data_IF_198461115505
#
_entry.id   IF_198461115505
#
_cell.length_a   1.000
_cell.length_b   1.000
_cell.length_c   1.000
_cell.angle_alpha   90.00
_cell.angle_beta   90.00
_cell.angle_gamma   90.00
#
_symmetry.space_group_name_H-M   'P 1'
#
loop_
_entity.id
_entity.type
_entity.pdbx_description
1 polymer ?
#
# COMPACT_ATOMS: atom_id res chain seq x y z
N UNK A 1 -7.46 28.40 -0.74
CA UNK A 1 -5.65 28.59 -0.21
C UNK A 1 -5.34 27.43 -1.16
N UNK A 2 -4.07 28.34 -1.77
CA UNK A 2 -3.47 27.34 -2.43
C UNK A 2 -2.07 26.79 -1.62
N UNK A 3 -2.47 25.38 -1.75
CA UNK A 3 -1.29 23.98 -0.42
C UNK A 3 -0.34 24.42 -1.44
N UNK A 4 0.57 24.85 -0.42
CA UNK A 4 2.63 25.15 -1.06
C UNK A 4 3.21 23.69 -0.76
N UNK A 5 3.53 23.19 -1.48
CA UNK A 5 4.33 21.93 -1.52
C UNK A 5 5.19 21.92 -0.20
N UNK A 6 5.42 21.21 0.64
CA UNK A 6 6.80 21.09 1.10
C UNK A 6 7.68 19.72 1.06
N UNK A 7 8.63 20.35 0.34
CA UNK A 7 9.66 19.34 0.06
C UNK A 7 10.46 18.47 0.89
N UNK A 8 10.32 18.85 2.21
CA UNK A 8 10.94 17.96 3.22
C UNK A 8 9.84 17.30 4.08
N UNK A 9 8.54 17.44 3.73
CA UNK A 9 7.66 16.47 4.10
C UNK A 9 7.79 15.09 2.71
N UNK A 10 8.05 15.94 1.64
CA UNK A 10 8.04 14.91 0.34
C UNK A 10 9.26 14.14 0.21
N UNK A 11 10.11 14.02 0.76
CA UNK A 11 10.88 12.90 1.10
C UNK A 11 11.60 12.86 2.22
N UNK A 12 10.49 13.22 2.95
CA UNK A 12 10.69 12.87 4.79
C UNK A 12 10.42 11.92 5.81
N UNK A 13 9.44 11.34 4.80
CA UNK A 13 8.66 10.39 5.68
C UNK A 13 9.21 9.07 4.58
N UNK A 14 9.51 8.23 5.29
CA UNK A 14 10.38 6.92 4.88
C UNK A 14 9.65 6.33 6.39
N UNK A 15 8.62 5.46 6.29
CA UNK A 15 8.02 4.79 7.50
C UNK A 15 8.90 3.58 7.13
N UNK A 16 9.34 3.20 8.68
CA UNK A 16 10.90 2.55 8.75
C UNK A 16 9.88 1.27 8.17
N UNK A 17 10.57 -0.05 7.17
CA UNK A 17 10.10 -0.61 6.53
C UNK A 17 10.15 -1.62 8.09
N UNK A 18 9.01 -1.83 8.34
CA UNK A 18 8.89 -3.03 9.52
C UNK A 18 9.78 -4.47 9.08
N UNK A 19 9.90 -4.69 7.95
CA UNK A 19 10.75 -6.46 7.08
C UNK A 19 12.03 -5.58 7.94
N UNK A 20 12.35 -4.94 7.65
CA UNK A 20 14.08 -4.65 7.77
C UNK A 20 14.34 -4.31 9.13
N UNK A 21 13.35 -3.81 10.19
CA UNK A 21 13.52 -3.95 11.20
C UNK A 21 13.54 -5.65 11.86
N UNK A 22 12.41 -6.50 11.63
CA UNK A 22 12.37 -7.71 11.49
C UNK A 22 13.64 -8.65 11.00
N UNK A 23 14.94 -8.28 10.55
CA UNK A 23 15.74 -8.89 10.27
C UNK A 23 17.18 -7.92 10.94
N UNK A 24 16.56 -6.91 11.39
CA UNK A 24 17.58 -6.23 12.27
C UNK A 24 17.73 -6.93 13.58
N UNK A 25 16.15 -7.23 13.96
CA UNK A 25 16.02 -7.96 15.51
C UNK A 25 16.37 -9.40 15.34
N UNK A 26 16.27 -10.15 14.21
CA UNK A 26 17.07 -11.24 13.83
C UNK A 26 18.40 -11.30 14.45
N UNK A 27 19.09 -10.60 13.84
CA UNK A 27 20.59 -10.08 13.83
C UNK A 27 21.10 -9.74 15.24
N UNK A 28 20.49 -9.30 16.18
CA UNK A 28 20.42 -9.21 17.38
C UNK A 28 20.40 -10.62 18.51
N UNK A 29 19.03 -11.21 18.14
CA UNK A 29 18.67 -11.98 19.02
C UNK A 29 18.86 -13.59 18.71
N UNK A 30 19.28 -13.51 17.56
CA UNK A 30 19.17 -15.15 16.94
C UNK A 30 18.13 -15.87 16.53
N UNK A 31 16.68 -15.43 17.02
CA UNK A 31 15.88 -15.94 16.76
C UNK A 31 14.43 -15.19 15.98
N UNK A 32 13.69 -15.89 15.26
CA UNK A 32 12.58 -14.97 14.40
C UNK A 32 11.78 -15.11 15.27
N UNK A 33 11.18 -15.74 16.42
CA UNK A 33 10.26 -15.31 17.20
C UNK A 33 10.39 -14.73 18.08
N UNK A 34 11.56 -14.11 18.40
CA UNK A 34 11.92 -13.33 19.85
C UNK A 34 11.90 -11.62 18.79
N UNK A 35 12.53 -11.80 17.50
CA UNK A 35 11.95 -10.77 16.46
C UNK A 35 10.81 -10.41 16.10
N UNK A 36 10.25 -11.12 15.97
CA UNK A 36 8.49 -11.31 15.61
C UNK A 36 7.94 -9.85 16.80
N UNK A 37 8.12 -10.35 18.42
CA UNK A 37 7.57 -9.30 19.66
C UNK A 37 8.43 -8.45 19.77
N UNK A 38 9.70 -8.38 19.40
CA UNK A 38 10.75 -6.89 19.61
C UNK A 38 9.78 -6.04 18.82
N UNK A 39 9.64 -6.36 17.11
CA UNK A 39 8.76 -5.34 16.23
C UNK A 39 7.21 -5.70 16.53
N UNK A 40 6.56 -6.01 17.72
CA UNK A 40 5.23 -6.41 17.37
C UNK A 40 4.53 -6.93 16.94
N UNK A 41 4.89 -7.77 15.42
CA UNK A 41 4.03 -8.38 14.74
C UNK A 41 4.02 -10.10 15.34
N UNK A 42 3.22 -10.73 14.49
CA UNK A 42 3.02 -12.03 14.84
C UNK A 42 4.53 -13.10 14.12
N UNK A 43 4.33 -14.06 14.81
CA UNK A 43 5.58 -14.93 14.20
C UNK A 43 5.53 -15.33 12.65
N UNK A 44 4.25 -15.26 12.38
CA UNK A 44 3.92 -15.65 10.91
C UNK A 44 4.66 -14.63 9.65
N UNK A 45 4.01 -13.39 10.20
CA UNK A 45 4.16 -12.28 10.02
C UNK A 45 5.85 -11.94 9.63
N UNK A 46 6.41 -12.55 10.59
CA UNK A 46 8.00 -12.01 10.69
C UNK A 46 9.07 -12.94 9.80
N UNK A 47 7.98 -14.19 9.67
CA UNK A 47 8.54 -15.06 8.52
C UNK A 47 8.24 -15.18 7.10
N UNK A 48 6.72 -14.42 6.82
CA UNK A 48 6.61 -13.73 5.68
C UNK A 48 7.66 -12.69 5.49
N UNK A 49 8.15 -11.45 6.55
CA UNK A 49 9.20 -10.32 6.06
C UNK A 49 10.08 -11.12 5.55
N UNK A 50 10.81 -12.03 6.06
CA UNK A 50 12.29 -12.56 6.00
C UNK A 50 12.15 -13.33 4.47
N UNK A 51 10.83 -13.72 4.06
CA UNK A 51 10.59 -14.56 2.45
C UNK A 51 10.29 -13.37 1.78
N UNK A 52 9.80 -12.56 1.96
CA UNK A 52 9.58 -11.39 0.69
C UNK A 52 10.93 -10.47 1.06
N UNK A 53 11.81 -10.43 1.85
CA UNK A 53 13.06 -9.94 1.86
C UNK A 53 14.19 -10.32 0.62
N UNK A 54 13.95 -11.80 0.94
CA UNK A 54 14.79 -13.06 0.25
C UNK A 54 14.01 -13.37 -1.15
N UNK A 55 13.46 -13.10 -1.36
CA UNK A 55 12.90 -13.38 -2.57
C UNK A 55 13.15 -11.58 -3.91
N UNK A 56 12.94 -10.59 -2.74
CA UNK A 56 13.62 -9.49 -3.46
C UNK A 56 15.05 -9.22 -3.14
N UNK A 57 15.84 -9.55 -2.52
CA UNK A 57 17.18 -9.88 -2.68
C UNK A 57 17.75 -10.91 -3.43
N UNK A 58 17.11 -11.64 -4.19
CA UNK A 58 17.54 -13.08 -4.98
C UNK A 58 18.62 -14.00 -4.02
N UNK A 59 18.78 -13.62 -3.09
CA UNK A 59 19.55 -14.94 -2.46
C UNK A 59 18.79 -14.83 -0.87
N UNK A 60 19.12 -16.20 0.15
CA UNK A 60 18.51 -16.29 1.07
C UNK A 60 19.76 -14.93 2.66
N UNK A 61 18.74 -14.75 3.02
CA UNK A 61 19.13 -13.78 3.96
C UNK A 61 18.91 -13.83 5.87
N UNK A 62 18.86 -15.22 5.94
CA UNK A 62 19.16 -15.99 6.95
C UNK A 62 18.95 -17.41 6.76
N UNK A 63 20.00 -17.98 7.53
CA UNK A 63 20.32 -18.92 8.03
C UNK A 63 19.49 -19.90 8.99
N UNK A 64 18.96 -21.13 8.85
CA UNK A 64 18.98 -22.07 10.07
C UNK A 64 20.73 -21.99 10.90
N UNK A 65 20.55 -21.98 12.06
CA UNK A 65 21.82 -22.23 12.81
C UNK A 65 21.88 -23.58 13.02
N UNK A 66 22.64 -24.43 12.90
CA UNK A 66 22.80 -25.85 12.97
C UNK A 66 23.52 -26.08 14.55
N UNK A 67 22.30 -26.90 15.06
CA UNK A 67 22.82 -27.68 16.30
C UNK A 67 21.98 -27.05 17.44
N UNK A 68 21.51 -28.48 18.46
CA UNK A 68 21.44 -28.41 19.75
C UNK A 68 20.05 -28.94 20.33
N UNK A 69 19.76 -29.53 21.04
CA UNK A 69 18.52 -30.07 22.30
C UNK A 69 17.49 -29.21 21.98
N UNK A 70 17.36 -28.02 22.07
CA UNK A 70 16.38 -26.82 21.98
C UNK A 70 16.21 -26.41 20.99
N UNK A 71 16.71 -26.96 19.58
CA UNK A 71 16.10 -26.14 18.04
C UNK A 71 16.67 -24.91 17.62
N UNK A 72 17.10 -25.35 16.16
CA UNK A 72 17.72 -24.41 15.57
C UNK A 72 17.64 -22.94 15.68
N UNK A 73 18.65 -21.78 16.08
CA UNK A 73 18.02 -20.71 15.61
C UNK A 73 17.96 -20.11 14.39
N UNK A 74 18.27 -18.93 14.24
CA UNK A 74 18.24 -17.93 13.15
C UNK A 74 19.43 -17.25 13.45
N UNK A 75 20.50 -17.13 12.11
CA UNK A 75 21.50 -16.18 11.94
C UNK A 75 21.54 -15.51 10.35
N UNK A 76 21.52 -14.56 10.48
CA UNK A 76 21.58 -13.63 9.00
C UNK A 76 23.22 -14.47 8.32
N UNK A 77 23.12 -14.34 7.01
CA UNK A 77 24.11 -14.58 6.17
C UNK A 77 24.62 -13.44 5.97
N UNK A 78 26.02 -13.62 5.24
CA UNK A 78 26.86 -12.07 4.82
C UNK A 78 25.74 -11.44 3.97
N UNK A 79 24.93 -11.65 3.34
CA UNK A 79 24.30 -11.03 2.04
C UNK A 79 23.08 -9.79 3.26
N UNK A 80 22.45 -10.62 4.33
CA UNK A 80 22.01 -10.16 5.51
C UNK A 80 22.46 -9.10 6.17
N UNK A 81 23.56 -9.40 6.11
CA UNK A 81 24.21 -8.17 6.89
C UNK A 81 24.82 -6.60 6.24
N UNK A 82 25.18 -7.37 4.66
CA UNK A 82 25.46 -6.75 3.80
C UNK A 82 23.92 -5.55 3.39
N UNK A 83 22.80 -6.15 3.66
CA UNK A 83 21.70 -5.45 3.40
C UNK A 83 21.27 -4.54 4.58
N UNK A 84 21.51 -4.92 5.35
CA UNK A 84 21.30 -4.02 7.18
C UNK A 84 22.38 -2.55 6.56
N UNK A 85 23.41 -3.08 6.83
CA UNK A 85 24.76 -1.59 5.89
C UNK A 85 24.31 -0.95 5.21
N UNK A 86 23.61 -1.59 3.88
CA UNK A 86 23.47 -0.71 2.51
C UNK A 86 21.44 -0.06 3.55
N UNK A 87 20.87 -0.51 4.28
CA UNK A 87 19.79 0.02 4.86
C UNK A 87 20.33 1.40 5.42
N UNK A 88 21.36 1.04 6.63
CA UNK A 88 21.61 2.30 7.62
C UNK A 88 22.05 3.18 6.66
N UNK A 89 23.54 3.08 5.76
CA UNK A 89 23.64 4.08 5.14
C UNK A 89 22.99 4.60 4.09
N UNK A 90 21.73 4.57 3.75
CA UNK A 90 20.76 5.10 3.02
C UNK A 90 20.05 5.73 3.70
N UNK A 91 19.76 5.54 4.92
CA UNK A 91 18.83 6.23 5.86
C UNK A 91 19.00 7.39 6.80
N UNK A 92 20.72 7.14 6.85
CA UNK A 92 21.93 8.30 7.64
C UNK A 92 21.96 9.32 6.12
N UNK A 93 22.04 8.97 4.77
CA UNK A 93 22.01 9.62 4.05
C UNK A 93 20.64 10.37 3.89
N UNK A 94 19.45 9.73 3.92
CA UNK A 94 18.25 10.28 3.99
C UNK A 94 18.26 11.28 4.69
N UNK A 95 18.49 10.66 5.93
CA UNK A 95 18.38 11.71 6.83
C UNK A 95 19.48 13.63 7.35
N UNK A 96 20.58 12.93 6.57
CA UNK A 96 21.58 14.13 6.41
C UNK A 96 20.88 15.54 5.18
N UNK A 97 20.49 14.32 4.17
CA UNK A 97 19.36 15.36 2.90
C UNK A 97 18.89 15.94 3.75
N UNK A 98 17.84 15.60 4.30
CA UNK A 98 16.85 16.40 4.73
C UNK A 98 16.93 17.59 5.55
N UNK A 99 17.81 17.00 7.13
CA UNK A 99 18.30 18.40 7.80
C UNK A 99 19.02 19.69 7.28
N UNK A 100 19.20 19.22 5.78
CA UNK A 100 19.71 20.02 5.19
C UNK A 100 18.52 20.96 4.46
N UNK A 101 17.64 20.44 4.24
CA UNK A 101 16.78 20.77 2.99
C UNK A 101 15.60 21.61 4.31
N UNK A 102 15.68 21.49 5.49
CA UNK A 102 14.67 21.76 6.86
C UNK A 102 15.87 23.35 7.78
N UNK A 103 16.17 24.14 6.69
CA UNK A 103 17.03 25.31 7.67
C UNK A 103 16.08 26.54 7.32
N UNK A 104 15.00 26.32 6.70
CA UNK A 104 13.95 27.62 6.80
C UNK A 104 12.70 27.20 7.74
N UNK A 105 13.02 26.28 8.70
CA UNK A 105 11.62 25.97 8.89
C UNK A 105 10.95 26.65 10.49
N UNK A 106 12.04 27.78 10.84
CA UNK A 106 11.59 28.71 11.65
C UNK A 106 9.86 29.11 11.52
N UNK A 107 9.36 29.43 12.47
CA UNK A 107 7.77 29.76 12.49
C UNK A 107 6.89 29.46 10.16
N UNK A 108 6.77 28.54 10.46
CA UNK A 108 5.41 27.96 9.41
C UNK A 108 5.00 26.92 9.96
N UNK A 109 4.37 25.74 11.12
CA UNK A 109 3.45 24.74 10.71
C UNK A 109 1.96 25.47 10.04
N UNK A 110 2.70 24.87 8.63
CA UNK A 110 1.32 25.50 7.85
C UNK A 110 1.62 24.13 6.45
N UNK A 111 2.31 23.14 6.21
CA UNK A 111 2.16 22.25 5.52
C UNK A 111 1.33 21.02 5.83
N UNK A 112 0.26 20.81 5.52
CA UNK A 112 -0.22 19.61 6.14
C UNK A 112 0.25 18.65 5.62
N UNK A 113 0.21 16.87 6.16
CA UNK A 113 0.91 16.05 5.68
C UNK A 113 0.30 15.71 4.07
N UNK A 114 -0.87 15.98 3.25
CA UNK A 114 -1.07 15.67 2.38
C UNK A 114 -0.25 15.92 0.88
N UNK A 115 0.51 17.32 1.41
CA UNK A 115 1.57 17.69 0.31
C UNK A 115 2.70 17.10 -0.10
N UNK A 116 2.72 15.84 0.95
CA UNK A 116 3.92 14.52 0.13
C UNK A 116 3.73 13.26 0.51
N UNK A 117 2.31 12.94 1.04
CA UNK A 117 2.28 11.67 0.56
C UNK A 117 2.34 12.09 -0.77
N UNK A 118 1.94 13.06 -1.60
CA UNK A 118 1.67 12.95 -2.59
C UNK A 118 2.69 12.72 -3.81
N UNK A 119 3.88 13.37 -3.56
CA UNK A 119 5.07 13.10 -4.24
C UNK A 119 5.71 11.82 -4.16
N UNK A 120 5.37 10.76 -3.02
CA UNK A 120 5.74 10.24 -2.84
C UNK A 120 5.22 8.87 -3.85
N UNK A 121 3.65 8.89 -4.05
CA UNK A 121 2.50 8.38 -4.37
C UNK A 121 2.93 8.72 -6.49
N UNK A 122 3.49 9.50 -6.74
CA UNK A 122 3.65 9.93 -7.86
C UNK A 122 5.60 9.04 -8.28
N UNK A 123 6.12 8.92 -7.84
CA UNK A 123 7.59 8.09 -7.65
C UNK A 123 7.14 6.44 -7.85
N UNK A 124 5.49 6.48 -8.14
CA UNK A 124 5.23 4.62 -7.57
C UNK A 124 5.00 4.60 -9.36
N UNK A 125 5.73 3.77 -9.99
CA UNK A 125 5.49 2.98 -11.18
C UNK A 125 4.84 1.64 -11.27
N UNK A 126 3.72 1.37 -11.53
CA UNK A 126 3.50 0.04 -11.07
C UNK A 126 1.79 0.33 -12.28
N UNK A 127 1.55 -1.16 -12.19
CA UNK A 127 0.68 -1.14 -13.31
C UNK A 127 -0.99 -1.08 -12.77
N UNK A 128 -1.05 -0.96 -11.34
CA UNK A 128 -2.30 -0.74 -11.00
C UNK A 128 -3.04 0.40 -11.10
N UNK A 129 -3.68 0.51 -12.18
CA UNK A 129 -3.92 2.14 -12.99
C UNK A 129 -5.06 3.00 -11.98
N UNK A 130 -5.56 2.37 -11.26
CA UNK A 130 -6.80 2.47 -10.21
C UNK A 130 -5.51 3.22 -9.01
N UNK A 131 -5.80 4.20 -8.84
CA UNK A 131 -4.96 5.04 -7.36
C UNK A 131 -5.57 5.81 -6.44
N UNK A 132 -5.88 5.58 -5.57
CA UNK A 132 -7.01 6.53 -4.64
C UNK A 132 -5.89 6.85 -3.23
N UNK A 133 -5.58 7.89 -2.85
CA UNK A 133 -5.22 8.62 -1.79
C UNK A 133 -6.72 8.21 -0.75
N UNK A 134 -6.31 7.46 0.26
CA UNK A 134 -6.94 7.16 1.29
C UNK A 134 -7.03 6.66 2.57
N UNK A 135 -7.54 7.33 3.74
CA UNK A 135 -6.54 7.21 5.26
C UNK A 135 -8.25 5.89 5.81
N UNK A 136 -6.92 5.27 6.35
CA UNK A 136 -8.00 3.97 6.96
C UNK A 136 -8.82 4.07 8.05
N UNK A 137 -10.23 4.30 7.79
CA UNK A 137 -11.07 4.04 9.12
C UNK A 137 -11.13 3.41 10.38
N UNK A 138 -11.14 1.72 9.49
CA UNK A 138 -11.86 1.03 10.69
C UNK A 138 -10.98 -0.72 9.89
N UNK A 139 -10.71 -1.66 10.98
CA UNK A 139 -10.15 -2.59 10.82
C UNK A 139 -11.00 -3.84 11.51
N UNK A 140 -11.37 -4.94 10.45
CA UNK A 140 -12.34 -5.67 11.16
C UNK A 140 -11.41 -6.88 10.62
N UNK A 141 -11.42 -7.86 11.66
CA UNK A 141 -10.45 -8.92 11.86
C UNK A 141 -11.75 -10.33 11.05
N UNK A 142 -11.28 -10.71 10.16
CA UNK A 142 -12.25 -12.06 9.42
C UNK A 142 -11.83 -13.02 9.13
N UNK A 143 -11.26 -14.34 10.41
CA UNK A 143 -10.38 -15.10 10.71
C UNK A 143 -8.77 -14.43 10.68
N UNK A 144 -8.13 -15.62 9.45
CA UNK A 144 -7.09 -15.26 8.98
C UNK A 144 -6.63 -14.03 7.59
N UNK A 145 -7.97 -13.26 7.44
CA UNK A 145 -8.11 -12.09 6.63
C UNK A 145 -8.34 -10.90 7.53
N UNK A 146 -8.42 -9.82 7.35
CA UNK A 146 -8.58 -8.51 7.51
C UNK A 146 -9.38 -7.70 6.49
N UNK A 147 -10.89 -7.01 6.71
CA UNK A 147 -11.36 -6.24 6.16
C UNK A 147 -11.00 -4.61 6.48
N UNK A 148 -10.31 -3.98 6.10
CA UNK A 148 -9.69 -2.82 6.07
C UNK A 148 -10.86 -1.61 5.38
N UNK A 149 -11.25 -0.79 6.49
CA UNK A 149 -12.88 0.40 5.57
C UNK A 149 -11.52 1.50 5.62
N UNK A 150 -11.51 2.26 4.38
CA UNK A 150 -10.82 3.24 3.73
C UNK A 150 -12.03 4.09 3.39
N UNK A 151 -11.59 5.69 3.24
CA UNK A 151 -12.02 6.98 3.12
C UNK A 151 -11.29 7.51 2.07
N UNK A 152 -11.52 8.35 1.09
CA UNK A 152 -11.06 8.74 0.07
C UNK A 152 -10.41 10.38 0.96
N UNK A 153 -8.93 10.88 0.90
CA UNK A 153 -8.48 11.48 1.32
C UNK A 153 -8.85 12.95 0.76
N UNK A 154 -9.60 13.28 -0.66
CA UNK A 154 -9.87 14.60 -1.45
C UNK A 154 -11.11 14.02 -2.28
N UNK A 155 -11.63 12.86 -1.64
CA UNK A 155 -12.93 12.12 -2.36
C UNK A 155 -13.58 11.70 -0.65
N UNK A 156 -14.60 12.70 0.06
CA UNK A 156 -15.29 12.00 0.79
C UNK A 156 -16.56 11.33 0.57
N UNK A 157 -16.66 10.92 -0.59
CA UNK A 157 -18.31 10.39 -1.02
C UNK A 157 -17.15 8.73 -1.50
N UNK A 158 -15.69 8.84 -1.71
CA UNK A 158 -15.43 7.48 -2.04
C UNK A 158 -14.90 7.03 -1.03
N UNK A 159 -15.93 5.97 -0.35
CA UNK A 159 -15.66 5.01 0.76
C UNK A 159 -15.31 3.22 -0.04
N UNK A 160 -14.73 2.59 0.11
CA UNK A 160 -14.13 1.16 -0.29
C UNK A 160 -13.33 0.15 0.76
N UNK A 161 -13.35 -0.96 1.04
CA UNK A 161 -12.84 -1.96 1.59
C UNK A 161 -11.72 -2.75 0.67
N UNK A 162 -10.80 -2.84 1.28
CA UNK A 162 -9.97 -3.57 0.68
C UNK A 162 -10.07 -5.08 2.18
N UNK A 163 -9.69 -6.08 1.14
CA UNK A 163 -9.52 -7.70 1.99
C UNK A 163 -8.02 -7.80 1.65
N UNK A 164 -7.27 -7.80 2.79
CA UNK A 164 -6.07 -7.96 2.79
C UNK A 164 -5.93 -9.57 4.14
N UNK A 165 -4.58 -10.18 4.52
CA UNK A 165 -4.34 -11.24 5.26
C UNK A 165 -3.87 -10.02 6.41
N UNK A 166 -4.00 -10.72 7.97
CA UNK A 166 -3.49 -10.31 8.79
C UNK A 166 -2.49 -9.65 9.08
N UNK A 167 -1.45 -10.52 8.37
CA UNK A 167 0.16 -10.38 8.31
C UNK A 167 0.40 -9.06 7.59
N UNK A 168 -0.07 -9.14 6.45
CA UNK A 168 -0.20 -7.83 5.49
C UNK A 168 -0.66 -6.42 6.32
N UNK A 169 -1.53 -6.79 7.55
CA UNK A 169 -1.84 -5.23 7.89
C UNK A 169 -1.06 -5.14 9.31
N UNK A 170 -0.40 -5.90 9.86
CA UNK A 170 0.77 -6.00 11.20
C UNK A 170 1.63 -5.33 9.83
N UNK A 171 2.21 -5.88 8.89
CA UNK A 171 3.70 -5.23 8.38
C UNK A 171 3.39 -4.21 7.94
N UNK A 172 2.30 -3.47 7.36
CA UNK A 172 2.15 -1.93 6.86
C UNK A 172 1.38 -0.97 8.29
N UNK A 173 1.63 -1.89 9.89
CA UNK A 173 1.36 -0.80 10.55
C UNK A 173 -0.27 -0.90 10.93
N UNK A 174 -0.95 -0.98 9.61
CA UNK A 174 -2.51 -0.69 9.46
C UNK A 174 -3.30 0.00 10.80
N UNK A 175 -3.52 1.24 11.24
CA UNK A 175 -4.02 1.76 11.79
C UNK A 175 -5.56 2.40 11.45
N UNK A 176 -6.22 2.94 12.08
CA UNK A 176 -7.26 4.02 12.01
C UNK A 176 -6.42 5.44 12.08
N UNK A 177 -6.85 6.14 11.26
CA UNK A 177 -6.00 7.70 10.54
C UNK A 177 -5.06 7.80 9.97
N UNK A 178 -4.10 6.34 9.65
CA UNK A 178 -3.44 6.31 9.19
C UNK A 178 -3.73 6.59 7.23
N UNK A 179 -2.99 7.40 7.00
CA UNK A 179 -2.80 7.83 5.19
C UNK A 179 -2.11 6.46 4.18
N UNK A 180 -2.90 5.73 3.47
CA UNK A 180 -2.92 5.04 3.03
C UNK A 180 -2.89 4.95 1.19
N UNK A 181 -2.65 4.88 0.15
CA UNK A 181 -3.10 4.24 -1.37
C UNK A 181 -3.35 3.01 -1.80
N UNK A 182 -4.30 3.30 -2.27
CA UNK A 182 -5.50 2.18 -2.10
C UNK A 182 -5.55 2.24 -3.94
N UNK A 183 -4.94 0.94 -4.10
CA UNK A 183 -4.56 0.20 -5.70
C UNK A 183 -5.47 -1.07 -6.19
N UNK A 184 -5.66 -0.59 -7.66
CA UNK A 184 -6.67 -2.07 -8.24
C UNK A 184 -6.34 -1.70 -9.53
N UNK A 185 -6.33 -3.30 -9.98
CA UNK A 185 -5.92 -3.39 -11.81
C UNK A 185 -6.90 -2.67 -12.69
N UNK A 186 -6.54 -1.95 -13.67
CA UNK A 186 -7.46 -2.21 -14.51
C UNK A 186 -8.71 -3.14 -14.79
N UNK A 187 -8.05 -4.42 -15.14
CA UNK A 187 -8.86 -5.61 -15.47
C UNK A 187 -9.54 -6.16 -14.13
N UNK A 188 -9.58 -5.44 -12.92
CA UNK A 188 -10.35 -6.35 -11.45
C UNK A 188 -11.67 -5.55 -11.20
N UNK A 189 -11.34 -4.50 -12.75
CA UNK A 189 -12.65 -3.99 -12.02
C UNK A 189 -13.63 -3.56 -13.59
N UNK A 190 -15.11 -4.12 -12.87
CA UNK A 190 -16.25 -4.88 -13.75
C UNK A 190 -17.09 -3.32 -13.71
N UNK A 191 -17.37 -3.15 -15.17
CA UNK A 191 -18.33 -1.81 -15.58
C UNK A 191 -19.79 -3.03 -15.87
N UNK A 192 -20.53 -1.59 -15.34
CA UNK A 192 -21.51 -2.16 -15.66
C UNK A 192 -22.66 -1.37 -16.21
N UNK A 193 -24.01 -1.40 -16.87
CA UNK A 193 -24.56 -0.40 -17.82
C UNK A 193 -25.72 0.26 -16.87
N UNK A 194 -25.52 0.00 -15.45
CA UNK A 194 -26.59 0.32 -14.37
C UNK A 194 -26.01 -0.32 -13.41
N UNK A 195 -27.04 -0.02 -11.89
CA UNK A 195 -26.86 -0.51 -10.72
C UNK A 195 -26.57 -2.00 -10.61
N UNK A 196 -26.29 -3.04 -10.20
CA UNK A 196 -26.39 -4.09 -10.45
C UNK A 196 -27.54 -4.46 -9.24
N UNK A 197 -27.91 -5.54 -8.93
CA UNK A 197 -28.95 -5.97 -8.10
C UNK A 197 -28.33 -6.16 -6.97
N UNK A 198 -26.77 -6.85 -6.81
CA UNK A 198 -26.14 -7.35 -5.95
C UNK A 198 -25.35 -6.08 -5.46
N UNK A 199 -25.02 -6.11 -4.10
CA UNK A 199 -24.51 -4.97 -3.74
C UNK A 199 -23.49 -5.34 -3.49
N UNK A 200 -21.59 -5.04 -4.04
CA UNK A 200 -20.82 -5.38 -3.84
C UNK A 200 -20.37 -4.57 -2.88
N UNK A 201 -20.07 -4.89 -1.97
CA UNK A 201 -19.10 -3.84 -1.14
C UNK A 201 -18.15 -2.37 -1.46
N UNK A 202 -17.82 -2.75 -2.49
CA UNK A 202 -17.02 -1.20 -3.60
C UNK A 202 -17.63 -1.21 -4.96
N UNK A 203 -18.51 -0.55 -4.90
CA UNK A 203 -19.82 -0.04 -5.94
C UNK A 203 -19.91 1.43 -6.01
N UNK A 204 -19.70 1.79 -7.37
CA UNK A 204 -19.55 3.33 -7.41
C UNK A 204 -19.85 3.66 -8.48
N UNK A 205 -21.35 4.50 -8.50
CA UNK A 205 -22.08 4.68 -9.07
C UNK A 205 -20.81 6.35 -10.28
N UNK A 206 -20.92 6.25 -11.72
CA UNK A 206 -20.63 7.34 -12.37
C UNK A 206 -21.10 7.38 -14.06
N UNK A 207 -20.19 7.97 -14.75
CA UNK A 207 -20.29 8.54 -15.81
C UNK A 207 -19.15 8.17 -16.89
N UNK A 208 -19.23 7.15 -17.59
CA UNK A 208 -18.57 6.91 -19.16
C UNK A 208 -17.74 8.49 -19.59
N UNK A 209 -16.76 8.63 -19.38
CA UNK A 209 -16.08 9.78 -20.72
C UNK A 209 -15.07 9.18 -21.52
N UNK A 210 -15.09 7.70 -21.20
CA UNK A 210 -14.15 7.39 -22.63
C UNK A 210 -14.09 5.80 -22.48
N UNK A 211 -15.14 5.47 -23.69
CA UNK A 211 -14.57 3.65 -23.85
C UNK A 211 -13.98 3.85 -25.32
N UNK A 212 -13.12 2.19 -24.96
CA UNK A 212 -12.22 1.32 -26.01
C UNK A 212 -12.87 0.29 -25.94
N UNK A 213 -13.26 -0.53 -27.61
CA UNK A 213 -13.48 -1.06 -28.04
C UNK A 213 -12.38 -2.19 -28.18
N UNK A 214 -12.61 -4.01 -27.58
CA UNK A 214 -12.10 -4.72 -27.18
C UNK A 214 -12.47 -5.97 -27.62
N UNK A 215 -11.56 -7.03 -28.06
CA UNK A 215 -11.80 -8.88 -28.06
C UNK A 215 -12.16 -8.94 -27.13
N UNK A 216 -11.68 -8.93 -25.90
CA UNK A 216 -11.43 -9.08 -24.43
C UNK A 216 -12.63 -8.63 -23.26
N UNK A 217 -13.40 -7.52 -24.22
CA UNK A 217 -13.79 -6.43 -23.65
C UNK A 217 -13.80 -5.14 -23.84
N UNK A 218 -14.65 -3.88 -23.39
CA UNK A 218 -14.76 -2.79 -23.17
C UNK A 218 -13.80 -2.44 -22.13
N UNK A 219 -12.83 -1.18 -22.84
CA UNK A 219 -12.22 -0.78 -21.41
C UNK A 219 -12.89 0.90 -21.37
N UNK A 220 -13.21 0.41 -19.97
CA UNK A 220 -14.20 2.22 -19.59
C UNK A 220 -13.41 3.40 -18.97
N UNK A 221 -12.98 4.19 -19.13
CA UNK A 221 -13.17 5.11 -18.04
C UNK A 221 -14.27 6.00 -17.98
N UNK A 222 -13.99 6.44 -17.07
CA UNK A 222 -15.25 6.58 -16.14
C UNK A 222 -14.94 7.72 -14.80
N UNK A 223 -15.95 9.00 -15.05
CA UNK A 223 -15.70 10.07 -13.80
C UNK A 223 -17.29 9.33 -12.68
N UNK A 224 -16.38 9.06 -11.34
CA UNK A 224 -17.24 8.71 -10.25
C UNK A 224 -18.62 9.73 -9.91
N UNK A 225 -19.26 9.55 -9.18
CA UNK A 225 -19.92 10.83 -8.63
C UNK A 225 -19.14 11.18 -7.44
N UNK A 226 -18.52 10.50 -6.81
CA UNK A 226 -17.46 10.50 -5.81
C UNK A 226 -16.14 11.54 -6.44
N UNK A 227 -16.05 11.66 -7.23
CA UNK A 227 -15.19 13.04 -8.22
C UNK A 227 -14.21 12.69 -8.55
N UNK A 228 -13.77 11.42 -8.22
CA UNK A 228 -12.71 10.52 -8.71
C UNK A 228 -12.17 9.50 -10.07
N UNK A 229 -11.62 9.59 -11.16
CA UNK A 229 -11.32 8.49 -12.12
C UNK A 229 -11.56 7.30 -11.70
N UNK A 230 -11.88 6.68 -12.53
CA UNK A 230 -11.54 4.84 -12.23
C UNK A 230 -11.83 4.55 -14.00
N UNK A 231 -10.58 3.15 -14.23
CA UNK A 231 -11.02 2.69 -15.34
C UNK A 231 -11.16 0.96 -15.20
N UNK A 232 -11.77 0.31 -16.06
CA UNK A 232 -12.11 -0.71 -15.94
C UNK A 232 -12.77 -1.52 -17.45
N UNK A 233 -13.50 -2.86 -17.16
CA UNK A 233 -13.78 -3.12 -18.27
C UNK A 233 -15.26 -3.92 -18.35
N UNK A 234 -15.80 -3.44 -18.98
CA UNK A 234 -16.86 -4.24 -19.43
C UNK A 234 -17.18 -5.39 -20.58
N UNK A 235 -17.93 -6.18 -20.45
CA UNK A 235 -18.39 -7.18 -21.60
C UNK A 235 -17.78 -6.98 -22.59
N UNK A 236 -17.74 -7.97 -23.54
CA UNK A 236 -17.26 -7.19 -24.74
C UNK A 236 -19.08 -7.08 -25.80
N UNK A 237 -18.44 -6.21 -26.76
CA UNK A 237 -19.78 -5.45 -27.44
C UNK A 237 -20.61 -4.57 -26.00
N UNK A 238 -20.50 -4.09 -25.27
CA UNK A 238 -21.37 -3.80 -23.69
C UNK A 238 -22.09 -2.91 -24.45
N UNK A 239 -22.49 -2.51 -25.52
CA UNK A 239 -22.71 -0.87 -26.22
C UNK A 239 -22.85 0.46 -25.30
N UNK A 240 -21.85 0.35 -24.53
CA UNK A 240 -21.80 1.49 -24.12
C UNK A 240 -20.61 2.53 -24.65
N UNK A 241 -21.30 3.40 -24.49
CA UNK A 241 -20.85 5.37 -24.93
C UNK A 241 -20.51 5.85 -23.88
N UNK A 242 -19.51 6.90 -24.20
CA UNK A 242 -19.69 8.20 -23.42
C UNK A 242 -20.51 8.72 -23.22
N UNK A 243 -20.19 9.55 -22.15
CA UNK A 243 -21.78 10.32 -21.19
C UNK A 243 -22.86 9.20 -20.67
N UNK A 244 -22.57 8.52 -20.90
CA UNK A 244 -23.77 7.03 -20.09
C UNK A 244 -23.27 6.77 -18.73
N UNK A 245 -24.27 7.01 -18.15
CA UNK A 245 -24.48 6.19 -16.54
C UNK A 245 -23.91 4.92 -16.91
N UNK A 246 -22.95 4.45 -15.52
CA UNK A 246 -22.18 3.43 -15.31
C UNK A 246 -22.17 3.18 -13.82
N UNK A 247 -21.91 2.01 -13.14
CA UNK A 247 -21.55 1.33 -12.18
C UNK A 247 -20.05 0.69 -12.60
N UNK A 248 -18.92 1.24 -11.33
CA UNK A 248 -17.99 0.30 -11.25
C UNK A 248 -17.22 -0.27 -9.66
N UNK A 249 -17.29 -1.41 -10.25
CA UNK A 249 -17.75 -2.93 -9.10
C UNK A 249 -16.24 -3.13 -9.18
N UNK A 250 -15.57 -3.42 -8.05
CA UNK A 250 -14.71 -4.37 -7.48
C UNK A 250 -14.16 -5.04 -6.26
N UNK A 251 -13.61 -6.39 -6.49
CA UNK A 251 -14.18 -7.01 -5.58
C UNK A 251 -12.73 -6.46 -4.27
N UNK A 252 -13.67 -6.39 -3.44
CA UNK A 252 -12.52 -6.30 -1.82
C UNK A 252 -11.04 -6.68 -2.18
N UNK A 253 -10.88 -8.24 -2.43
CA UNK A 253 -9.35 -8.84 -2.53
C UNK A 253 -8.78 -8.39 -3.69
N UNK A 254 -9.30 -7.55 -4.79
CA UNK A 254 -8.36 -6.95 -5.80
C UNK A 254 -8.20 -5.39 -5.60
N UNK A 255 -8.41 -5.03 -4.63
CA UNK A 255 -7.70 -3.92 -3.69
C UNK A 255 -6.53 -3.90 -3.02
N UNK A 256 -5.24 -3.33 -3.44
CA UNK A 256 -4.11 -3.58 -2.69
C UNK A 256 -3.82 -2.22 -1.53
N UNK A 257 -3.28 -2.32 -1.00
CA UNK A 257 -3.22 -1.37 0.02
C UNK A 257 -1.70 -0.87 -0.11
N UNK A 258 -0.62 0.27 -0.24
CA UNK A 258 0.19 0.36 0.41
C UNK A 258 0.33 1.58 0.93
N UNK A 259 1.33 1.70 2.04
CA UNK A 259 1.66 3.00 2.69
C UNK A 259 2.71 3.85 1.93
N UNK A 260 2.32 4.48 2.03
CA UNK A 260 3.89 5.68 1.65
C UNK A 260 4.79 5.80 2.66
N UNK A 261 6.10 5.81 2.44
CA UNK A 261 6.94 6.37 3.21
C UNK A 261 6.79 7.81 3.37
#
# INVERSE_FOLDING_TARGET
>A
MKKRLSLSDALGQGMADRRIDILRQIGIGGSISQAARAVGVSYKAAWQAVDALTNLAGVPLVARAVGGTGGGGAQLTPAGHELLHAADALEQARRDVLARLSPQAGAASGGGPGGSAALARLALRISLRNQWPCTVQSLEPLGPLMRVHLQGESAPQLALCARITQESAELLALRPGLPVLALCKAAAVRVHAGLPAALASNLWPGRASRVSRGPAGDEVSATLDAGVHMVGFAAPSSGLRSGRRVAMAVDESAVVLAVTG
#
